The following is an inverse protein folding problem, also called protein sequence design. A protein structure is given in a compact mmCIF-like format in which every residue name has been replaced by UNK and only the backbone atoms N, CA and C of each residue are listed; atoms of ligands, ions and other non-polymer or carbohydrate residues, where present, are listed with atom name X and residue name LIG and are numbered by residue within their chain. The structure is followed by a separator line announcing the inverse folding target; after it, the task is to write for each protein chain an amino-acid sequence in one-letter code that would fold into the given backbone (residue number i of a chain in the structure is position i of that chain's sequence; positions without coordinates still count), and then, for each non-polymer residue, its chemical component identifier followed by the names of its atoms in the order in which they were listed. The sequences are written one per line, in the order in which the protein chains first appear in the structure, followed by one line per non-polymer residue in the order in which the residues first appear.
data_IF_027377745248
#
_entry.id   IF_027377745248
#
_cell.length_a   1.000
_cell.length_b   1.000
_cell.length_c   1.000
_cell.angle_alpha   90.00
_cell.angle_beta   90.00
_cell.angle_gamma   90.00
#
_symmetry.space_group_name_H-M   'P 1'
#
loop_
_entity.id
_entity.type
_entity.pdbx_description
1 polymer ?
#
# COMPACT_ATOMS: atom_id res chain seq x y z
N UNK A 1 15.92 29.54 -4.02
CA UNK A 1 14.33 29.12 -3.65
C UNK A 1 13.95 27.87 -4.03
N UNK A 2 13.84 26.97 -2.94
CA UNK A 2 12.92 25.69 -3.45
C UNK A 2 11.81 25.98 -3.23
N UNK A 3 10.23 25.15 -3.73
CA UNK A 3 8.92 25.17 -3.32
C UNK A 3 8.81 25.01 -1.51
N UNK A 4 9.33 24.36 -1.01
CA UNK A 4 9.15 24.60 0.73
C UNK A 4 9.47 25.63 1.02
N UNK A 5 10.76 26.69 0.61
CA UNK A 5 10.88 28.21 1.35
C UNK A 5 9.78 29.15 0.73
N UNK A 6 9.27 29.44 -0.22
CA UNK A 6 7.99 29.71 -0.71
C UNK A 6 7.02 29.25 0.08
N UNK A 7 6.88 28.22 0.32
CA UNK A 7 5.37 27.47 1.18
C UNK A 7 5.60 28.06 3.04
N UNK A 8 6.81 28.20 3.47
CA UNK A 8 7.32 28.49 5.16
C UNK A 8 7.36 29.82 4.62
N UNK A 9 7.65 31.04 3.56
CA UNK A 9 7.32 32.41 3.96
C UNK A 9 5.95 32.50 3.01
N UNK A 10 5.03 31.65 2.58
CA UNK A 10 3.34 32.41 2.50
C UNK A 10 2.53 31.87 3.46
N UNK A 11 3.11 31.10 4.89
CA UNK A 11 2.42 30.33 5.87
C UNK A 11 3.31 31.37 6.84
N UNK A 12 4.06 32.38 6.96
CA UNK A 12 4.49 33.29 8.10
C UNK A 12 3.55 34.88 7.33
N UNK A 13 3.39 34.80 6.43
CA UNK A 13 2.97 35.91 5.72
C UNK A 13 1.48 35.73 5.62
N UNK A 14 1.04 35.02 6.01
CA UNK A 14 -0.75 34.90 6.56
C UNK A 14 -1.60 35.92 5.71
N UNK A 15 -1.06 36.60 4.52
CA UNK A 15 -1.92 37.68 4.18
C UNK A 15 -2.72 37.29 2.72
N UNK A 16 -2.99 36.18 2.06
CA UNK A 16 -3.41 35.09 1.22
C UNK A 16 -4.17 33.78 1.75
N UNK A 17 -5.33 34.09 2.21
CA UNK A 17 -5.64 32.46 2.90
C UNK A 17 -6.11 31.72 1.58
N UNK A 18 -6.41 32.06 0.76
CA UNK A 18 -7.31 31.53 -0.58
C UNK A 18 -5.83 30.68 -1.19
N UNK A 19 -4.67 31.77 -1.28
CA UNK A 19 -3.77 30.98 -1.97
C UNK A 19 -2.98 30.06 -1.44
N UNK A 20 -2.92 30.07 0.20
CA UNK A 20 -2.44 29.10 1.08
C UNK A 20 -3.23 28.02 1.02
N UNK A 21 -4.72 27.88 0.81
CA UNK A 21 -5.68 26.62 0.60
C UNK A 21 -5.01 26.13 -0.56
N UNK A 22 -5.10 26.62 -1.77
CA UNK A 22 -4.92 26.15 -3.19
C UNK A 22 -3.67 25.20 -2.88
N UNK A 23 -2.03 25.98 -2.28
CA UNK A 23 -1.04 25.17 -2.05
C UNK A 23 -1.36 23.92 -1.69
N UNK A 24 -1.60 24.01 -0.35
CA UNK A 24 -2.20 22.92 0.37
C UNK A 24 -2.87 21.59 -0.31
N UNK A 25 -3.50 21.97 -1.09
CA UNK A 25 -4.76 20.92 -1.23
C UNK A 25 -3.43 20.45 -2.73
N UNK A 26 -3.09 21.48 -3.54
CA UNK A 26 -2.00 20.72 -4.87
C UNK A 26 -0.69 19.92 -4.18
N UNK A 27 -0.14 20.11 -3.18
CA UNK A 27 1.19 19.67 -2.08
C UNK A 27 0.63 18.26 -1.89
N UNK A 28 -0.95 18.24 -0.82
CA UNK A 28 -1.73 16.96 -0.80
C UNK A 28 -1.97 16.51 -1.67
N UNK A 29 -2.57 16.28 -2.47
CA UNK A 29 -2.63 15.77 -4.06
C UNK A 29 -1.54 15.46 -4.40
N UNK A 30 -0.34 16.08 -4.93
CA UNK A 30 0.63 15.28 -5.47
C UNK A 30 1.24 14.60 -4.80
N UNK A 31 1.52 14.41 -3.41
CA UNK A 31 1.56 13.37 -2.43
C UNK A 31 1.01 12.45 -2.62
N UNK A 32 -0.49 12.29 -2.23
CA UNK A 32 -1.30 11.31 -2.15
C UNK A 32 -1.07 10.61 -4.30
N UNK A 33 -1.06 11.12 -5.04
CA UNK A 33 -0.70 10.74 -6.37
C UNK A 33 0.80 9.95 -6.65
N UNK A 34 1.57 10.35 -6.06
CA UNK A 34 3.13 9.60 -5.79
C UNK A 34 2.80 8.29 -4.97
N UNK A 35 2.22 8.88 -3.76
CA UNK A 35 2.09 7.57 -3.01
C UNK A 35 1.12 6.05 -3.64
N UNK A 36 0.45 6.64 -3.95
CA UNK A 36 -0.74 5.56 -4.96
C UNK A 36 0.26 5.06 -6.25
N UNK A 37 1.43 5.98 -7.07
CA UNK A 37 2.03 5.26 -7.92
C UNK A 37 3.06 4.64 -7.56
N UNK A 38 3.57 4.89 -5.98
CA UNK A 38 4.23 4.04 -5.57
C UNK A 38 3.93 2.69 -5.21
N UNK A 39 2.61 2.38 -4.67
CA UNK A 39 2.09 1.42 -4.33
C UNK A 39 1.54 0.60 -5.39
N UNK A 40 1.16 1.12 -6.92
CA UNK A 40 0.48 0.26 -7.63
C UNK A 40 2.04 0.13 -8.51
N UNK A 41 2.70 0.83 -8.31
CA UNK A 41 3.98 -0.14 -8.70
C UNK A 41 4.77 -1.71 -7.85
N UNK A 42 4.95 -0.89 -6.84
CA UNK A 42 4.68 -2.41 -6.18
C UNK A 42 4.00 -3.89 -6.30
N UNK A 43 2.53 -2.58 -6.31
CA UNK A 43 1.64 -4.49 -6.64
C UNK A 43 1.78 -4.65 -8.28
N UNK A 44 2.10 -4.06 -9.21
CA UNK A 44 2.84 -4.25 -10.66
C UNK A 44 3.78 -5.53 -10.56
N UNK A 45 4.89 -4.80 -9.70
CA UNK A 45 6.09 -5.86 -9.25
C UNK A 45 5.60 -6.98 -8.88
N UNK A 46 4.56 -7.00 -8.09
CA UNK A 46 4.10 -8.12 -7.47
C UNK A 46 3.38 -9.37 -8.30
N UNK A 47 2.31 -8.27 -8.54
CA UNK A 47 1.20 -9.29 -9.94
C UNK A 47 2.63 -10.02 -10.98
N UNK A 48 3.38 -9.20 -11.47
CA UNK A 48 4.11 -9.82 -12.57
C UNK A 48 5.16 -11.06 -12.14
N UNK A 49 5.37 -10.54 -10.60
CA UNK A 49 6.30 -12.05 -10.44
C UNK A 49 5.47 -13.25 -9.78
N UNK A 50 3.96 -12.87 -9.24
CA UNK A 50 3.92 -14.14 -9.14
C UNK A 50 2.64 -14.60 -10.39
N UNK A 51 2.57 -13.76 -11.70
CA UNK A 51 1.98 -14.43 -12.64
C UNK A 51 2.61 -15.25 -13.45
N UNK A 52 3.44 -15.69 -13.23
CA UNK A 52 4.44 -16.28 -14.13
C UNK A 52 4.23 -17.51 -13.71
N UNK A 53 3.34 -17.67 -12.43
CA UNK A 53 3.27 -19.25 -11.82
C UNK A 53 1.83 -19.16 -11.17
N UNK A 54 1.52 -18.21 -10.86
CA UNK A 54 -0.13 -18.24 -10.11
C UNK A 54 -1.25 -18.36 -11.02
N UNK A 55 -2.69 -18.82 -10.29
CA UNK A 55 -3.92 -18.45 -10.89
C UNK A 55 -4.26 -17.19 -10.53
N UNK A 56 -5.25 -16.24 -11.00
CA UNK A 56 -5.33 -15.30 -10.63
C UNK A 56 -6.56 -15.07 -9.50
N UNK A 57 -7.45 -15.94 -8.53
CA UNK A 57 -7.88 -16.52 -7.44
C UNK A 57 -6.81 -16.57 -5.94
N UNK A 58 -5.68 -17.16 -6.34
CA UNK A 58 -4.42 -17.22 -5.77
C UNK A 58 -3.61 -15.80 -5.20
N UNK A 59 -3.56 -14.82 -6.61
CA UNK A 59 -3.55 -13.64 -6.66
C UNK A 59 -3.77 -12.62 -5.72
N UNK A 60 -5.32 -12.44 -6.04
CA UNK A 60 -6.28 -11.90 -5.37
C UNK A 60 -6.08 -11.79 -3.81
N UNK A 61 -6.49 -13.09 -2.95
CA UNK A 61 -5.71 -13.31 -1.78
C UNK A 61 -4.57 -12.91 -1.40
N UNK A 62 -3.83 -13.08 -2.09
CA UNK A 62 -2.12 -12.45 -1.54
C UNK A 62 -2.52 -11.01 -1.58
N UNK A 63 -2.77 -10.53 -2.52
CA UNK A 63 -3.31 -8.95 -2.23
C UNK A 63 -4.33 -8.38 -1.39
N UNK A 64 -5.11 -9.14 -1.09
CA UNK A 64 -5.83 -8.95 -0.09
C UNK A 64 -5.37 -8.82 1.92
N UNK A 65 -3.99 -9.98 1.52
CA UNK A 65 -3.00 -10.26 2.65
C UNK A 65 -2.13 -9.44 2.84
N UNK A 66 -1.50 -8.46 1.38
CA UNK A 66 -1.24 -7.81 1.52
C UNK A 66 -1.36 -6.11 1.85
N UNK A 67 -2.92 -6.01 1.84
CA UNK A 67 -3.75 -4.54 2.22
C UNK A 67 -3.72 -4.76 4.04
N UNK A 68 -4.39 -6.02 4.13
CA UNK A 68 -4.66 -6.44 5.48
C UNK A 68 -3.42 -6.82 6.63
N UNK A 69 -2.24 -6.34 5.68
CA UNK A 69 -0.72 -6.93 6.64
C UNK A 69 -0.76 -6.17 8.05
N UNK A 70 -1.10 -5.46 8.47
CA UNK A 70 -1.23 -4.55 10.08
C UNK A 70 -2.03 -5.59 10.82
N UNK A 71 -2.93 -5.89 9.66
CA UNK A 71 -3.81 -7.33 11.27
C UNK A 71 -3.44 -8.63 10.67
N UNK A 72 -2.59 -8.87 9.45
CA UNK A 72 -2.08 -10.23 9.76
C UNK A 72 -0.97 -10.03 10.24
N UNK A 73 0.09 -8.85 10.52
CA UNK A 73 0.88 -9.19 11.69
C UNK A 73 0.77 -9.10 13.35
N UNK A 74 -0.89 -8.81 13.55
CA UNK A 74 -1.21 -9.15 14.84
C UNK A 74 -1.89 -10.48 15.19
N UNK A 75 -1.86 -11.53 13.98
CA UNK A 75 -2.52 -12.81 14.16
C UNK A 75 -1.75 -14.33 14.16
N UNK A 76 -1.69 -14.66 15.17
CA UNK A 76 -0.40 -15.34 14.97
C UNK A 76 -0.38 -16.68 13.61
N UNK A 77 0.59 -16.44 12.78
CA UNK A 77 0.77 -17.00 11.07
C UNK A 77 1.29 -18.43 12.33
N UNK A 78 2.25 -18.89 12.77
CA UNK A 78 2.48 -20.25 13.18
C UNK A 78 1.47 -21.05 13.59
N UNK A 79 0.67 -20.52 14.33
CA UNK A 79 -0.62 -21.82 14.37
C UNK A 79 -1.35 -21.78 12.91
N UNK A 80 -2.05 -20.47 12.13
CA UNK A 80 -2.55 -20.88 10.99
C UNK A 80 -1.41 -21.97 9.90
N UNK A 81 -0.23 -21.68 9.97
CA UNK A 81 0.57 -22.79 9.29
C UNK A 81 0.48 -24.23 9.60
N UNK A 82 0.42 -24.40 10.59
CA UNK A 82 0.31 -25.53 11.44
C UNK A 82 -1.26 -26.16 10.97
N UNK A 83 -1.85 -25.51 11.50
CA UNK A 83 -3.41 -25.97 10.85
C UNK A 83 -3.60 -26.01 9.11
N UNK A 84 -2.63 -25.53 8.54
CA UNK A 84 -2.77 -25.47 7.09
C UNK A 84 -2.06 -26.75 6.38
N UNK A 85 -1.02 -27.09 6.94
CA UNK A 85 -0.14 -28.04 6.84
C UNK A 85 -0.98 -29.25 7.26
N UNK A 86 -1.77 -29.23 8.59
CA UNK A 86 -2.33 -30.46 8.93
C UNK A 86 -3.62 -30.79 8.54
N UNK A 87 -4.23 -29.67 7.52
CA UNK A 87 -5.15 -29.98 6.46
C UNK A 87 -4.63 -30.28 5.68
N UNK A 88 -3.74 -30.00 4.63
CA UNK A 88 -3.11 -30.43 3.75
C UNK A 88 -2.63 -32.07 3.30
N UNK A 89 -1.90 -32.23 4.24
CA UNK A 89 -1.62 -33.79 5.16
C UNK A 89 -2.96 -34.49 4.28
N UNK A 90 -3.76 -34.57 5.19
CA UNK A 90 -5.21 -35.13 4.54
C UNK A 90 -5.48 -35.17 3.31
N UNK A 91 -5.05 -34.17 2.78
CA UNK A 91 -5.52 -34.05 1.19
C UNK A 91 -4.86 -35.21 0.35
N UNK A 92 -3.56 -35.35 0.58
CA UNK A 92 -2.20 -35.87 -0.10
C UNK A 92 -2.64 -37.75 -0.36
N UNK A 93 -3.53 -37.89 1.26
CA UNK A 93 -4.00 -39.49 1.10
C UNK A 93 -4.86 -39.81 0.43
N UNK A 94 -5.50 -39.21 -0.27
CA UNK A 94 -7.10 -39.50 -1.52
C UNK A 94 -6.62 -39.49 -2.72
#
# INVERSE_FOLDING_TARGET
MSALEILQFVMVVDCYPNVFVAYQIFLRVHVTIALAERSFSKLKLLKSYLSSTMLQDRLNGLAMCCIEKDILDSIDLDCALIDFASRNVQRNFF
#
